data_IF_606181986496
#
_entry.id   IF_606181986496
#
_cell.length_a   1.000
_cell.length_b   1.000
_cell.length_c   1.000
_cell.angle_alpha   90.00
_cell.angle_beta   90.00
_cell.angle_gamma   90.00
#
_symmetry.space_group_name_H-M   'P 1'
#
loop_
_entity.id
_entity.type
_entity.pdbx_description
1 polymer ?
#
# COMPACT_ATOMS: atom_id res chain seq x y z
N UNK A 1 -3.93 17.12 14.48
CA UNK A 1 -2.23 16.86 13.74
C UNK A 1 -2.88 16.09 12.39
N UNK A 2 -2.91 16.99 11.23
CA UNK A 2 -3.25 16.04 10.10
C UNK A 2 -1.80 14.53 9.58
N UNK A 3 -2.59 13.49 9.73
CA UNK A 3 -1.84 12.23 9.54
C UNK A 3 -1.45 12.63 7.91
N UNK A 4 0.10 13.11 7.92
CA UNK A 4 0.46 13.67 6.60
C UNK A 4 1.00 12.27 5.84
N UNK A 5 0.06 10.97 5.96
CA UNK A 5 -0.12 10.27 5.82
C UNK A 5 -0.23 9.84 3.96
N UNK A 6 0.51 9.01 3.06
CA UNK A 6 0.65 8.76 1.71
C UNK A 6 -1.34 8.78 1.14
N UNK A 7 -1.55 9.67 0.18
CA UNK A 7 -3.09 9.20 -0.52
C UNK A 7 -3.82 7.91 -0.46
N UNK A 8 -4.53 7.92 0.12
CA UNK A 8 -5.56 6.49 -0.54
C UNK A 8 -5.28 5.99 -2.00
N UNK A 9 -5.45 6.73 -2.74
CA UNK A 9 -5.40 6.75 -4.62
C UNK A 9 -3.62 6.67 -4.91
N UNK A 10 -2.72 6.91 -3.87
CA UNK A 10 -1.62 6.36 -3.91
C UNK A 10 -0.80 5.11 -3.87
N UNK A 11 -1.37 4.88 -2.56
CA UNK A 11 -1.60 3.17 -1.76
C UNK A 11 -2.46 2.32 -2.56
N UNK A 12 -3.35 2.59 -3.16
CA UNK A 12 -3.91 1.42 -4.25
C UNK A 12 -2.91 1.24 -5.50
N UNK A 13 -2.52 2.29 -6.16
CA UNK A 13 -1.66 2.14 -7.13
C UNK A 13 -0.46 1.15 -6.68
N UNK A 14 -0.15 1.49 -6.00
CA UNK A 14 1.41 0.88 -5.01
C UNK A 14 0.85 -0.38 -5.04
N UNK A 15 -0.27 -1.00 -4.31
CA UNK A 15 -1.03 -2.48 -4.41
C UNK A 15 -1.13 -2.83 -5.68
N UNK A 16 -2.42 -2.50 -6.60
CA UNK A 16 -2.13 -3.18 -8.12
C UNK A 16 -0.82 -3.32 -8.66
N UNK A 17 -0.03 -2.52 -8.28
CA UNK A 17 1.35 -2.77 -9.27
C UNK A 17 2.09 -4.15 -8.50
N UNK A 18 1.35 -4.27 -7.25
CA UNK A 18 2.18 -5.50 -6.49
C UNK A 18 1.35 -6.58 -6.92
N UNK A 19 0.10 -6.52 -6.84
CA UNK A 19 -0.57 -7.55 -7.67
C UNK A 19 -0.85 -8.20 -8.89
N UNK A 20 -0.01 -6.80 -10.27
CA UNK A 20 0.20 -7.04 -10.96
C UNK A 20 1.40 -7.69 -11.44
N UNK A 21 2.04 -8.16 -10.25
CA UNK A 21 3.35 -9.16 -10.26
C UNK A 21 4.77 -8.30 -9.64
N UNK A 22 4.75 -6.84 -9.79
CA UNK A 22 5.62 -6.43 -8.86
C UNK A 22 6.09 -6.69 -7.80
N UNK A 23 7.73 -6.66 -7.44
CA UNK A 23 8.03 -7.22 -6.18
C UNK A 23 7.66 -5.74 -5.30
N UNK A 24 7.22 -5.79 -3.99
CA UNK A 24 7.07 -5.01 -2.94
C UNK A 24 8.69 -4.45 -2.95
N UNK A 25 9.80 -5.39 -2.78
CA UNK A 25 11.08 -4.50 -2.52
C UNK A 25 11.45 -3.98 -3.80
N UNK A 26 10.73 -3.97 -4.53
CA UNK A 26 11.95 -2.75 -5.79
C UNK A 26 10.76 -1.75 -6.14
N UNK A 27 9.43 -1.56 -5.68
CA UNK A 27 8.60 -0.75 -4.78
C UNK A 27 9.01 -0.03 -3.92
N UNK A 28 9.13 -0.56 -2.93
CA UNK A 28 9.79 0.15 -1.58
C UNK A 28 10.88 0.96 -1.85
N UNK A 29 12.21 0.29 -2.31
CA UNK A 29 12.96 0.82 -3.21
C UNK A 29 12.92 2.34 -4.12
N UNK A 30 12.33 2.03 -5.07
CA UNK A 30 11.40 3.08 -6.04
C UNK A 30 10.77 4.67 -5.56
N UNK A 31 10.19 3.72 -4.39
CA UNK A 31 9.32 4.90 -3.85
C UNK A 31 9.62 5.70 -3.06
N UNK A 32 11.39 5.30 -1.91
CA UNK A 32 12.10 5.69 -1.34
C UNK A 32 11.04 5.02 0.28
N UNK A 33 10.44 4.30 0.27
CA UNK A 33 9.55 3.89 1.88
C UNK A 33 10.24 2.27 1.81
N UNK A 34 9.58 2.44 3.08
CA UNK A 34 9.55 0.78 3.64
C UNK A 34 8.96 -0.20 3.05
N UNK A 35 9.72 -1.11 2.81
CA UNK A 35 8.46 -2.71 2.31
C UNK A 35 7.58 -3.07 3.62
N UNK A 36 7.85 -2.47 4.65
CA UNK A 36 6.69 -2.74 5.74
C UNK A 36 5.70 -2.07 6.00
N UNK A 37 5.83 -0.80 5.16
CA UNK A 37 4.34 0.44 4.93
C UNK A 37 3.79 -0.35 3.56
N UNK A 38 4.45 -1.07 3.07
CA UNK A 38 3.54 -1.48 1.67
C UNK A 38 2.78 -2.46 2.13
N UNK A 39 3.40 -3.87 2.97
CA UNK A 39 2.69 -4.57 3.89
C UNK A 39 1.67 -4.82 4.90
N UNK A 40 1.98 -3.10 5.20
CA UNK A 40 0.59 -2.81 6.01
C UNK A 40 -0.25 -2.02 5.43
N UNK A 41 -0.10 -1.37 4.35
CA UNK A 41 -1.29 -1.31 3.38
C UNK A 41 -2.20 -1.96 2.85
N UNK A 42 -1.01 -3.29 2.05
CA UNK A 42 -2.24 -4.29 2.19
C UNK A 42 -2.60 -5.76 2.89
N UNK A 43 -2.57 -5.07 4.02
CA UNK A 43 -3.63 -5.64 5.60
C UNK A 43 -4.34 -4.60 5.73
N UNK A 44 -4.60 -3.04 5.75
CA UNK A 44 -5.36 -2.36 6.13
C UNK A 44 -6.54 -2.88 5.08
N UNK A 45 -5.71 -2.82 3.51
CA UNK A 45 -7.11 -2.94 2.70
C UNK A 45 -7.82 -4.29 2.80
N UNK A 46 -7.07 -5.40 2.92
CA UNK A 46 -7.86 -6.91 3.29
C UNK A 46 -8.73 -6.08 4.36
N UNK A 47 -8.89 -5.71 5.34
CA UNK A 47 -9.76 -5.34 6.32
C UNK A 47 -10.90 -4.22 6.06
N UNK A 48 -10.34 -3.40 5.02
CA UNK A 48 -11.75 -2.06 4.63
C UNK A 48 -12.79 -2.94 3.61
N UNK A 49 -12.11 -4.20 2.93
CA UNK A 49 -12.83 -4.75 2.44
C UNK A 49 -13.97 -6.11 3.01
N UNK A 50 -13.32 -6.39 4.25
CA UNK A 50 -14.46 -6.87 5.04
C UNK A 50 -15.62 -6.52 5.56
N UNK A 51 -15.56 -4.90 5.81
CA UNK A 51 -16.37 -4.39 6.92
C UNK A 51 -17.07 -3.35 5.95
N UNK A 52 -17.09 -3.84 4.81
CA UNK A 52 -18.47 -3.19 4.02
C UNK A 52 -18.95 -4.06 3.11
N UNK A 53 -19.86 -5.48 3.58
CA UNK A 53 -20.58 -5.97 3.02
C UNK A 53 -21.69 -6.27 4.21
#
# INVERSE_FOLDING_TARGET
MGHRGYPAEFRRKVLDSVEAGRSVADMAHDLDISTETVYAWRRQDRIALRVGA
#
